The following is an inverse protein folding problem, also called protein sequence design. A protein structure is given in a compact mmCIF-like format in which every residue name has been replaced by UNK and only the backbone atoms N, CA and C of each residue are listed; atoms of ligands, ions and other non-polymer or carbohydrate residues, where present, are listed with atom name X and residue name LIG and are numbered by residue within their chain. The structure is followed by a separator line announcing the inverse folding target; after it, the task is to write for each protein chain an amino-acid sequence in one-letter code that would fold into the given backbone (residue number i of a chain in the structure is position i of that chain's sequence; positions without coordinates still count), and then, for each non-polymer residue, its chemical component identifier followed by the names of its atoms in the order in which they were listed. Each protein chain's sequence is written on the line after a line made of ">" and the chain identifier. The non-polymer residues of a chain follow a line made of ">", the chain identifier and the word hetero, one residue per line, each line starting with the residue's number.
data_IF_797045732573
#
_entry.id   IF_797045732573
#
_cell.length_a   1.000
_cell.length_b   1.000
_cell.length_c   1.000
_cell.angle_alpha   90.00
_cell.angle_beta   90.00
_cell.angle_gamma   90.00
#
_symmetry.space_group_name_H-M   'P 1'
#
loop_
_entity.id
_entity.type
_entity.pdbx_description
1 polymer ?
#
# COMPACT_ATOMS: atom_id res chain seq x y z
N UNK A 1 31.10 -8.82 -52.51
CA UNK A 1 30.06 -8.93 -51.57
C UNK A 1 30.26 -9.50 -50.17
N UNK A 2 31.51 -9.30 -49.69
CA UNK A 2 32.00 -9.83 -48.58
C UNK A 2 31.98 -8.78 -47.33
N UNK A 3 31.47 -7.46 -47.69
CA UNK A 3 31.48 -6.15 -46.75
C UNK A 3 30.21 -5.93 -46.37
N UNK A 4 29.00 -5.99 -47.37
CA UNK A 4 28.09 -6.20 -47.41
C UNK A 4 27.34 -7.31 -46.25
N UNK A 5 27.98 -8.26 -45.86
CA UNK A 5 27.35 -9.44 -44.91
C UNK A 5 27.86 -8.94 -44.06
N UNK A 6 28.86 -8.25 -43.64
CA UNK A 6 29.44 -7.39 -42.43
C UNK A 6 28.24 -6.51 -41.54
N UNK A 7 28.01 -6.06 -42.64
CA UNK A 7 27.05 -4.72 -42.32
C UNK A 7 25.96 -4.99 -41.75
N UNK A 8 25.23 -6.12 -42.21
CA UNK A 8 23.54 -6.92 -41.80
C UNK A 8 24.20 -7.57 -40.31
N UNK A 9 24.80 -7.83 -39.59
CA UNK A 9 25.02 -8.67 -38.96
C UNK A 9 25.34 -7.19 -37.40
N UNK A 10 25.54 -6.11 -37.37
CA UNK A 10 25.60 -5.40 -36.79
C UNK A 10 24.12 -4.56 -36.36
N UNK A 11 22.88 -5.25 -36.98
CA UNK A 11 21.95 -4.55 -36.53
C UNK A 11 20.99 -5.30 -35.78
N UNK A 12 21.18 -6.51 -35.25
CA UNK A 12 20.20 -7.15 -34.25
C UNK A 12 20.39 -7.15 -32.64
N UNK A 13 21.21 -6.13 -32.17
CA UNK A 13 21.54 -5.61 -31.30
C UNK A 13 20.63 -4.60 -29.86
N UNK A 14 19.63 -4.51 -30.66
CA UNK A 14 18.64 -3.24 -29.94
C UNK A 14 17.83 -4.33 -29.15
N UNK A 15 18.28 -4.79 -28.24
CA UNK A 15 17.57 -5.21 -27.29
C UNK A 15 16.66 -4.11 -26.68
N UNK A 16 15.03 -4.02 -26.95
CA UNK A 16 13.95 -3.74 -26.43
C UNK A 16 13.97 -3.86 -24.78
N UNK A 17 14.32 -3.26 -23.85
CA UNK A 17 14.07 -2.68 -22.32
C UNK A 17 12.41 -2.69 -22.71
N UNK A 18 11.76 -3.28 -22.95
CA UNK A 18 10.03 -2.79 -22.84
C UNK A 18 10.22 -2.94 -21.28
N UNK A 19 8.63 -1.86 -20.88
CA UNK A 19 8.71 -1.56 -19.76
C UNK A 19 7.68 -2.76 -19.52
N UNK A 20 7.89 -3.43 -18.27
CA UNK A 20 7.11 -4.84 -18.05
C UNK A 20 5.74 -4.29 -16.64
N UNK A 21 4.45 -4.58 -17.05
CA UNK A 21 3.95 -4.21 -15.33
C UNK A 21 4.08 -4.84 -14.49
N UNK A 22 5.03 -5.97 -14.26
CA UNK A 22 5.32 -6.31 -13.55
C UNK A 22 6.78 -5.35 -12.20
N UNK A 23 6.96 -4.62 -13.13
CA UNK A 23 8.30 -3.65 -12.66
C UNK A 23 8.08 -2.88 -12.16
N UNK A 24 6.74 -2.44 -11.63
CA UNK A 24 5.86 -1.44 -11.14
C UNK A 24 5.48 -1.86 -9.79
N UNK A 25 5.62 -1.17 -8.34
CA UNK A 25 4.94 -1.45 -7.28
C UNK A 25 3.56 -0.94 -7.24
N UNK A 26 3.23 0.43 -7.73
CA UNK A 26 1.96 1.10 -6.91
C UNK A 26 1.31 1.26 -8.72
N UNK A 27 0.13 1.38 -8.39
CA UNK A 27 -0.82 1.14 -9.42
C UNK A 27 -2.18 2.11 -9.68
N UNK A 28 -2.41 3.29 -9.97
CA UNK A 28 -3.50 4.03 -9.98
C UNK A 28 -4.38 3.63 -10.57
N UNK A 29 -5.52 3.57 -10.26
CA UNK A 29 -7.00 2.94 -10.41
C UNK A 29 -7.82 4.63 -9.96
N UNK A 30 -8.52 5.27 -10.91
CA UNK A 30 -9.22 5.88 -10.90
C UNK A 30 -10.46 5.63 -10.45
N UNK A 31 -11.09 6.47 -9.84
CA UNK A 31 -12.53 6.54 -8.85
C UNK A 31 -13.87 6.30 -10.24
N UNK A 32 -13.79 6.81 -11.39
CA UNK A 32 -14.14 6.92 -12.64
C UNK A 32 -13.24 6.70 -14.20
N UNK A 33 -13.54 5.90 -15.06
CA UNK A 33 -12.98 5.07 -16.44
C UNK A 33 -13.76 6.07 -17.26
N UNK A 34 -12.49 6.75 -18.46
CA UNK A 34 -12.90 6.97 -19.47
C UNK A 34 -14.14 6.19 -20.26
N UNK A 35 -14.14 5.28 -20.10
CA UNK A 35 -15.17 4.15 -20.52
C UNK A 35 -16.37 4.07 -19.54
N UNK A 36 -17.25 4.93 -19.84
CA UNK A 36 -18.89 5.31 -18.91
C UNK A 36 -19.19 3.62 -18.70
N UNK A 37 -19.40 3.00 -19.88
CA UNK A 37 -19.93 1.75 -19.35
C UNK A 37 -19.64 0.66 -18.23
N UNK A 38 -17.97 0.79 -18.35
CA UNK A 38 -17.26 0.30 -17.11
C UNK A 38 -17.56 0.63 -15.80
N UNK A 39 -17.78 1.94 -15.61
CA UNK A 39 -18.44 2.51 -14.10
C UNK A 39 -19.80 2.43 -13.52
N UNK A 40 -20.25 1.44 -14.53
CA UNK A 40 -21.62 0.59 -14.34
C UNK A 40 -20.81 -0.44 -13.35
N UNK A 41 -21.53 -0.85 -12.85
CA UNK A 41 -21.04 -2.33 -11.73
C UNK A 41 -20.13 -2.57 -11.07
N UNK A 42 -19.49 -1.37 -10.41
CA UNK A 42 -18.70 -1.82 -9.34
C UNK A 42 -17.31 -2.65 -9.94
N UNK A 43 -16.78 -2.55 -11.41
CA UNK A 43 -15.87 -3.13 -12.01
C UNK A 43 -14.73 -2.22 -10.98
N UNK A 44 -14.24 -1.13 -10.96
CA UNK A 44 -13.01 -0.65 -10.18
C UNK A 44 -12.80 -1.28 -8.50
N UNK A 45 -13.70 -1.52 -7.93
CA UNK A 45 -14.11 -2.35 -6.90
C UNK A 45 -13.07 -3.72 -6.71
N UNK A 46 -13.67 -4.07 -8.18
CA UNK A 46 -13.31 -5.64 -8.69
C UNK A 46 -11.76 -5.87 -9.08
N UNK A 47 -11.34 -4.47 -9.87
CA UNK A 47 -10.09 -4.69 -10.44
C UNK A 47 -9.22 -4.16 -9.12
N UNK A 48 -9.47 -3.40 -8.53
CA UNK A 48 -8.81 -2.70 -7.48
C UNK A 48 -8.15 -4.31 -6.09
N UNK A 49 -9.29 -5.13 -5.86
CA UNK A 49 -9.21 -6.31 -5.47
C UNK A 49 -8.03 -7.10 -5.66
N UNK A 50 -8.01 -7.36 -7.07
CA UNK A 50 -7.00 -8.13 -7.95
C UNK A 50 -6.15 -7.82 -8.48
N UNK A 51 -5.69 -5.98 -8.13
CA UNK A 51 -4.04 -5.93 -7.67
C UNK A 51 -3.75 -5.83 -6.85
N UNK A 52 -4.58 -5.56 -6.12
CA UNK A 52 -4.09 -5.41 -4.70
C UNK A 52 -3.40 -7.39 -4.16
N UNK A 53 -4.20 -8.52 -4.58
CA UNK A 53 -3.86 -9.70 -4.77
C UNK A 53 -2.76 -10.42 -5.10
N UNK A 54 -2.84 -9.82 -6.56
CA UNK A 54 -1.19 -9.49 -7.55
C UNK A 54 -0.30 -9.20 -6.71
N UNK A 55 -0.19 -8.33 -5.48
CA UNK A 55 0.68 -7.65 -4.81
C UNK A 55 1.21 -6.09 -5.16
N UNK A 56 0.32 -5.27 -6.07
CA UNK A 56 0.34 -4.13 -6.20
C UNK A 56 -0.20 -3.09 -5.26
N UNK A 57 0.24 -2.18 -4.95
CA UNK A 57 0.04 -0.83 -4.04
C UNK A 57 -0.81 0.03 -4.38
N UNK A 58 -2.39 -0.30 -4.30
CA UNK A 58 -3.23 0.86 -4.84
C UNK A 58 -3.41 2.33 -4.81
N UNK A 59 -3.31 3.00 -5.55
CA UNK A 59 -3.47 4.53 -4.99
C UNK A 59 -4.50 4.79 -5.76
N UNK A 60 -5.72 5.81 -5.34
CA UNK A 60 -6.99 5.98 -6.03
C UNK A 60 -7.35 7.28 -5.86
N UNK A 61 -6.20 8.58 -5.31
CA UNK A 61 -6.06 9.82 -5.63
C UNK A 61 -5.59 10.20 -7.04
N UNK A 62 -6.01 11.59 -7.57
CA UNK A 62 -5.55 11.64 -8.40
C UNK A 62 -3.92 12.20 -8.19
N UNK A 63 -3.24 12.72 -9.43
CA UNK A 63 -1.35 13.09 -8.70
C UNK A 63 -1.85 14.21 -8.30
N UNK A 64 -2.11 14.82 -7.87
CA UNK A 64 -2.27 16.21 -7.08
C UNK A 64 -2.26 16.14 -6.23
N UNK A 65 -2.95 14.64 -5.05
CA UNK A 65 -2.79 14.54 -3.85
C UNK A 65 -1.53 13.39 -3.60
N UNK A 66 -1.08 12.73 -4.80
CA UNK A 66 0.32 11.41 -4.62
C UNK A 66 0.87 12.40 -3.29
N UNK A 67 1.53 11.43 -1.93
CA UNK A 67 2.61 11.93 -0.98
C UNK A 67 3.72 12.43 -2.04
N UNK A 68 4.57 13.22 -1.72
CA UNK A 68 5.97 14.11 -2.59
C UNK A 68 6.82 12.76 -2.62
N UNK A 69 6.37 11.86 -2.26
CA UNK A 69 7.44 10.76 -2.85
C UNK A 69 7.55 10.02 -4.11
N UNK A 70 6.23 10.20 -4.36
CA UNK A 70 5.76 9.77 -5.73
C UNK A 70 5.25 11.11 -6.61
N UNK A 71 4.70 12.02 -6.02
CA UNK A 71 5.13 13.39 -7.32
C UNK A 71 5.85 13.70 -7.52
N UNK A 72 7.57 13.82 -6.55
CA UNK A 72 8.65 13.60 -7.56
C UNK A 72 8.80 12.88 -8.48
N UNK A 73 8.18 11.54 -9.08
CA UNK A 73 8.24 10.62 -9.92
C UNK A 73 7.50 9.90 -10.15
N UNK A 74 6.62 10.78 -11.18
CA UNK A 74 5.21 10.07 -11.28
C UNK A 74 4.89 9.03 -12.11
N UNK A 75 6.21 8.44 -13.13
CA UNK A 75 6.25 7.49 -13.85
C UNK A 75 6.87 6.28 -12.93
N UNK A 76 6.92 6.08 -11.89
CA UNK A 76 6.44 4.76 -11.04
C UNK A 76 5.84 4.43 -10.72
N UNK A 77 4.48 5.19 -11.27
CA UNK A 77 3.06 4.78 -11.22
C UNK A 77 2.19 4.28 -12.37
N UNK A 78 1.67 2.80 -12.88
CA UNK A 78 0.95 3.00 -13.89
C UNK A 78 -0.47 3.25 -13.30
N UNK A 79 -1.26 3.53 -14.70
CA UNK A 79 -2.51 4.08 -14.64
C UNK A 79 -3.32 2.96 -15.40
N UNK A 80 -4.14 2.29 -14.53
CA UNK A 80 -5.28 1.25 -15.18
C UNK A 80 -6.37 1.70 -15.85
N UNK A 81 -7.13 1.46 -16.72
CA UNK A 81 -7.97 1.90 -17.37
C UNK A 81 -8.50 0.49 -17.41
N UNK A 82 -10.13 0.56 -17.92
CA UNK A 82 -10.83 -0.16 -18.07
C UNK A 82 -11.78 -0.02 -19.21
N UNK A 83 -11.67 -0.51 -19.99
CA UNK A 83 -12.45 -0.72 -21.39
C UNK A 83 -13.82 -1.95 -21.74
N UNK A 84 -15.24 -1.10 -21.71
CA UNK A 84 -16.44 -2.59 -22.05
C UNK A 84 -15.49 -2.26 -23.60
N UNK A 85 -15.28 -3.88 -24.24
CA UNK A 85 -15.57 -4.14 -25.59
C UNK A 85 -16.16 -5.54 -25.83
N UNK A 86 -17.50 -5.15 -24.88
CA UNK A 86 -18.19 -5.71 -25.67
C UNK A 86 -18.74 -6.25 -27.03
N UNK A 87 -19.45 -7.04 -27.44
CA UNK A 87 -20.07 -7.74 -28.88
C UNK A 87 -21.48 -7.84 -28.18
N UNK A 88 -23.01 -8.13 -29.18
CA UNK A 88 -23.95 -8.29 -29.32
C UNK A 88 -24.31 -9.22 -28.30
N UNK A 89 -23.82 -10.16 -28.53
CA UNK A 89 -23.33 -11.71 -27.67
C UNK A 89 -22.54 -12.17 -26.76
N UNK A 90 -21.56 -11.39 -26.47
CA UNK A 90 -20.59 -11.68 -25.64
C UNK A 90 -19.88 -10.58 -25.02
N UNK A 91 -19.92 -10.58 -23.49
CA UNK A 91 -19.48 -9.53 -22.66
C UNK A 91 -18.08 -9.60 -22.58
N UNK A 92 -17.16 -8.50 -23.12
CA UNK A 92 -15.97 -8.83 -22.84
C UNK A 92 -15.40 -7.24 -22.05
N UNK A 93 -14.51 -7.23 -21.39
CA UNK A 93 -13.50 -6.06 -21.18
C UNK A 93 -12.30 -6.20 -21.39
N UNK A 94 -11.34 -5.20 -21.40
CA UNK A 94 -9.92 -4.50 -21.56
C UNK A 94 -9.56 -3.85 -19.96
N UNK A 95 -8.39 -4.88 -19.85
CA UNK A 95 -7.28 -3.99 -18.85
C UNK A 95 -6.45 -3.43 -19.34
N UNK A 96 -5.98 -1.74 -19.65
CA UNK A 96 -5.19 -1.05 -20.37
C UNK A 96 -4.21 -0.80 -19.30
N UNK A 97 -3.11 -1.27 -19.15
CA UNK A 97 -1.80 -0.18 -17.81
C UNK A 97 -1.22 0.57 -19.05
N UNK A 98 -1.16 1.87 -18.43
CA UNK A 98 -0.68 3.21 -18.87
C UNK A 98 0.48 3.75 -18.51
N UNK A 99 1.81 4.06 -19.13
CA UNK A 99 2.56 4.94 -18.04
C UNK A 99 2.47 6.45 -18.37
N UNK A 100 2.96 7.27 -17.26
CA UNK A 100 2.86 8.28 -17.03
C UNK A 100 2.68 9.13 -18.30
N UNK A 101 3.20 8.66 -19.44
CA UNK A 101 3.08 9.53 -21.20
C UNK A 101 1.85 8.79 -21.59
N UNK A 102 0.54 8.15 -21.17
CA UNK A 102 -0.67 7.36 -21.18
C UNK A 102 -0.36 6.58 -22.36
N UNK A 103 1.02 6.31 -22.74
CA UNK A 103 1.55 5.03 -23.17
C UNK A 103 0.92 3.81 -23.26
N UNK A 104 0.01 2.84 -23.43
CA UNK A 104 -0.10 1.22 -23.53
C UNK A 104 0.83 0.41 -22.92
N UNK A 105 1.31 0.24 -22.01
CA UNK A 105 2.48 -0.99 -22.09
C UNK A 105 1.75 -2.41 -21.80
N UNK A 106 0.48 -2.69 -21.92
CA UNK A 106 0.13 -3.78 -21.62
C UNK A 106 -1.39 -3.86 -21.49
N UNK A 107 -2.48 -4.85 -22.33
CA UNK A 107 -3.97 -4.64 -22.54
C UNK A 107 -4.05 -6.15 -22.56
N UNK A 108 -4.88 -6.32 -21.37
CA UNK A 108 -5.11 -7.99 -21.29
C UNK A 108 -6.69 -7.32 -21.63
N UNK A 109 -7.27 -8.46 -22.57
CA UNK A 109 -8.79 -8.35 -22.67
C UNK A 109 -9.44 -9.78 -21.68
N UNK A 110 -9.89 -10.11 -21.04
CA UNK A 110 -11.12 -10.70 -20.94
C UNK A 110 -12.30 -11.22 -20.99
N UNK A 111 -13.13 -12.15 -21.30
CA UNK A 111 -14.34 -12.90 -21.95
C UNK A 111 -15.61 -13.47 -20.88
N UNK A 112 -16.79 -13.20 -21.41
CA UNK A 112 -17.60 -13.99 -20.17
C UNK A 112 -18.18 -14.67 -21.45
N UNK A 113 -18.96 -15.70 -20.77
CA UNK A 113 -19.73 -16.65 -21.58
C UNK A 113 -21.34 -16.13 -20.91
N UNK A 114 -21.35 -15.85 -19.80
CA UNK A 114 -22.86 -15.45 -19.02
C UNK A 114 -23.44 -14.08 -20.31
N UNK A 115 -24.57 -14.24 -20.45
CA UNK A 115 -25.43 -13.34 -21.20
C UNK A 115 -25.79 -11.98 -20.85
N UNK A 116 -26.02 -12.07 -19.45
CA UNK A 116 -26.47 -10.89 -18.17
C UNK A 116 -25.20 -10.55 -18.19
N UNK A 117 -25.49 -9.26 -18.23
CA UNK A 117 -24.41 -7.73 -18.65
C UNK A 117 -23.59 -7.87 -17.44
N UNK A 118 -23.98 -7.54 -16.10
CA UNK A 118 -23.64 -7.47 -15.10
C UNK A 118 -22.96 -8.34 -14.15
N UNK A 119 -23.19 -9.62 -14.34
CA UNK A 119 -22.68 -10.75 -14.05
C UNK A 119 -21.52 -11.05 -15.24
N UNK A 120 -21.86 -10.94 -16.07
CA UNK A 120 -20.93 -11.69 -17.25
C UNK A 120 -19.57 -10.55 -17.44
N UNK A 121 -19.86 -9.00 -17.08
CA UNK A 121 -18.67 -8.54 -16.99
C UNK A 121 -17.63 -8.54 -15.60
N UNK A 122 -18.48 -8.88 -14.67
CA UNK A 122 -17.71 -9.50 -13.83
C UNK A 122 -16.96 -10.21 -13.81
N UNK A 123 -17.23 -11.49 -14.69
CA UNK A 123 -16.90 -12.79 -14.73
C UNK A 123 -15.61 -12.10 -16.04
N UNK A 124 -16.19 -11.78 -17.13
CA UNK A 124 -14.99 -11.21 -18.22
C UNK A 124 -13.70 -10.08 -17.49
N UNK A 125 -14.13 -9.58 -15.96
CA UNK A 125 -12.87 -8.91 -15.40
C UNK A 125 -12.07 -10.20 -14.65
N UNK A 126 -12.71 -11.13 -14.14
CA UNK A 126 -11.99 -11.74 -13.38
C UNK A 126 -11.11 -12.68 -14.47
N UNK A 127 -11.78 -13.28 -15.51
CA UNK A 127 -10.93 -13.62 -16.97
C UNK A 127 -9.89 -12.76 -17.09
N UNK A 128 -10.14 -11.57 -17.53
CA UNK A 128 -8.59 -10.27 -17.93
C UNK A 128 -7.52 -10.44 -16.56
N UNK A 129 -8.18 -10.69 -15.40
CA UNK A 129 -7.06 -10.55 -14.24
C UNK A 129 -5.97 -11.56 -13.83
N UNK A 130 -6.48 -12.68 -14.25
CA UNK A 130 -6.22 -13.42 -14.30
C UNK A 130 -4.43 -13.59 -14.76
N UNK A 131 -4.73 -12.41 -15.70
CA UNK A 131 -3.52 -12.57 -16.73
C UNK A 131 -2.41 -11.73 -16.49
N UNK A 132 -3.02 -10.70 -15.07
CA UNK A 132 -1.70 -10.04 -14.43
C UNK A 132 -0.90 -10.56 -13.68
N UNK A 133 -0.12 -10.25 -13.99
CA UNK A 133 1.88 -10.79 -13.54
C UNK A 133 1.34 -10.02 -11.93
N UNK A 134 2.49 -10.50 -11.39
CA UNK A 134 2.87 -10.24 -10.01
C UNK A 134 3.53 -9.42 -10.23
N UNK A 135 3.53 -8.49 -8.83
CA UNK A 135 3.91 -7.02 -8.80
C UNK A 135 5.39 -7.74 -7.78
N UNK A 136 6.42 -7.04 -9.08
CA UNK A 136 8.33 -8.25 -8.90
C UNK A 136 8.94 -6.40 -8.76
N UNK A 137 9.07 -5.40 -8.16
CA UNK A 137 9.07 -4.01 -8.30
C UNK A 137 10.75 -4.97 -8.41
N UNK A 138 11.71 -4.09 -9.64
CA UNK A 138 12.83 -4.05 -9.45
C UNK A 138 13.12 -3.01 -8.77
N UNK A 139 14.12 -2.96 -8.23
CA UNK A 139 14.95 -2.36 -7.53
C UNK A 139 15.50 -1.11 -8.87
N UNK A 140 15.00 -0.46 -9.27
CA UNK A 140 14.88 0.08 -10.39
C UNK A 140 16.69 1.83 -9.82
N UNK A 141 17.46 1.50 -9.99
CA UNK A 141 18.50 2.53 -9.47
C UNK A 141 18.46 3.83 -10.15
N UNK A 142 17.26 4.38 -10.30
CA UNK A 142 17.14 5.76 -10.83
C UNK A 142 18.03 6.98 -9.71
N UNK A 143 18.73 7.45 -10.42
CA UNK A 143 19.75 8.39 -9.82
C UNK A 143 19.06 9.12 -9.09
N UNK A 144 18.91 8.78 -7.51
CA UNK A 144 18.64 10.13 -6.35
C UNK A 144 19.71 11.40 -6.94
N UNK A 145 19.17 12.45 -7.05
CA UNK A 145 20.07 13.45 -6.94
C UNK A 145 19.79 13.58 -5.76
N UNK A 146 21.20 13.30 -5.52
CA UNK A 146 22.13 13.27 -4.27
C UNK A 146 22.38 14.88 -3.70
N UNK A 147 21.21 15.26 -2.80
CA UNK A 147 21.30 16.70 -2.61
C UNK A 147 22.60 15.98 -1.01
N UNK A 148 23.63 16.34 -1.65
CA UNK A 148 24.83 16.35 -0.47
C UNK A 148 24.85 17.15 0.35
N UNK A 149 24.63 16.81 1.51
CA UNK A 149 24.91 17.23 2.91
C UNK A 149 25.44 15.53 3.55
N UNK A 150 26.46 15.61 2.92
CA UNK A 150 26.94 14.71 3.77
C UNK A 150 27.51 15.36 5.47
N UNK A 151 27.00 14.80 6.61
CA UNK A 151 27.67 15.15 8.13
C UNK A 151 27.71 13.57 8.60
N UNK A 152 28.74 13.46 8.50
CA UNK A 152 29.65 12.39 8.99
C UNK A 152 28.84 12.19 10.82
N UNK A 153 28.70 11.14 10.75
CA UNK A 153 28.59 9.88 12.13
C UNK A 153 29.52 8.91 12.16
N UNK A 154 30.67 9.29 13.05
CA UNK A 154 32.06 8.47 13.43
C UNK A 154 31.59 7.14 13.71
N UNK A 155 32.02 6.31 13.24
CA UNK A 155 32.34 5.03 13.59
C UNK A 155 32.87 4.34 14.66
N UNK A 156 31.82 4.00 15.47
CA UNK A 156 32.61 3.85 16.90
C UNK A 156 32.53 2.57 16.84
N UNK A 157 33.57 1.18 17.18
CA UNK A 157 34.12 0.01 17.11
C UNK A 157 33.27 -0.56 18.46
N UNK A 158 32.64 -1.85 18.30
CA UNK A 158 32.55 -3.31 19.41
C UNK A 158 33.38 -3.80 19.27
N UNK A 159 33.68 -4.10 20.54
CA UNK A 159 34.75 -4.75 20.98
C UNK A 159 33.71 -5.46 22.70
N UNK A 160 33.42 -6.63 22.77
CA UNK A 160 32.70 -7.48 23.54
C UNK A 160 33.20 -7.94 24.65
N UNK A 161 32.75 -8.10 25.66
CA UNK A 161 32.48 -9.34 26.72
C UNK A 161 33.50 -8.68 28.30
N UNK A 162 33.32 -8.96 29.59
CA UNK A 162 32.34 -9.94 30.00
C UNK A 162 32.26 -9.20 31.50
N UNK A 163 30.82 -9.76 32.38
CA UNK A 163 30.52 -10.26 33.89
C UNK A 163 30.42 -8.87 34.76
N UNK A 164 29.18 -9.19 35.48
CA UNK A 164 28.55 -8.82 36.83
C UNK A 164 28.94 -7.91 37.86
N UNK A 165 28.44 -7.05 38.71
CA UNK A 165 27.40 -7.75 39.46
C UNK A 165 26.53 -6.32 39.98
N UNK A 166 25.05 -6.39 40.26
CA UNK A 166 24.31 -5.39 41.26
C UNK A 166 24.87 -5.29 43.07
N UNK A 167 24.57 -4.38 43.25
CA UNK A 167 23.31 -3.26 43.46
C UNK A 167 22.94 -1.65 44.10
N UNK A 168 22.24 -1.33 42.81
CA UNK A 168 21.35 -0.24 44.22
C UNK A 168 22.01 1.11 45.37
N UNK A 169 21.56 2.16 44.49
CA UNK A 169 20.17 3.07 45.48
C UNK A 169 20.32 4.95 44.93
N UNK A 170 19.60 5.32 44.70
CA UNK A 170 18.92 6.70 45.07
C UNK A 170 19.86 8.04 45.10
N UNK A 171 20.02 8.87 44.17
CA UNK A 171 19.28 10.01 44.62
C UNK A 171 18.60 10.99 43.39
N UNK A 172 17.87 12.13 43.62
CA UNK A 172 17.32 12.91 42.33
C UNK A 172 18.23 14.41 42.47
N UNK A 173 18.69 14.61 41.15
CA UNK A 173 18.26 16.39 41.00
C UNK A 173 18.92 16.84 39.45
N UNK A 174 18.32 16.96 38.56
CA UNK A 174 17.73 18.48 37.68
C UNK A 174 19.64 18.64 36.74
N UNK A 175 18.45 18.53 35.91
CA UNK A 175 18.32 19.44 34.36
C UNK A 175 19.50 20.73 34.47
N UNK A 176 19.83 20.51 32.95
CA UNK A 176 18.79 20.76 31.39
C UNK A 176 19.85 20.50 30.14
N UNK A 177 18.72 20.10 29.55
CA UNK A 177 18.22 19.47 28.34
C UNK A 177 18.35 20.92 27.21
N UNK A 178 19.33 20.86 26.15
CA UNK A 178 18.96 21.91 25.12
C UNK A 178 17.53 21.74 24.45
N UNK A 179 16.53 22.47 24.09
CA UNK A 179 15.36 22.24 23.30
C UNK A 179 15.67 22.89 22.14
N UNK A 180 14.86 22.62 21.13
CA UNK A 180 14.48 23.04 19.85
C UNK A 180 13.51 22.17 19.61
N UNK A 181 12.01 22.20 19.65
CA UNK A 181 11.26 22.70 18.97
C UNK A 181 10.89 23.13 18.17
N UNK A 182 10.10 22.09 17.54
CA UNK A 182 8.71 22.50 16.24
C UNK A 182 7.92 21.89 16.81
N UNK A 183 6.60 22.24 16.60
CA UNK A 183 5.65 22.29 17.55
C UNK A 183 4.17 21.59 16.76
N UNK A 184 4.16 20.68 16.92
CA UNK A 184 2.84 19.80 16.89
C UNK A 184 2.32 18.59 18.24
N UNK A 185 1.49 19.38 19.39
CA UNK A 185 1.30 18.56 20.22
C UNK A 185 0.70 17.11 20.28
N UNK A 186 1.87 15.94 20.31
CA UNK A 186 1.03 14.33 20.08
C UNK A 186 0.89 14.28 21.28
N UNK A 187 -0.53 14.18 22.05
CA UNK A 187 -1.07 13.49 22.39
C UNK A 187 -1.20 12.43 22.44
N UNK A 188 -0.23 11.29 22.75
CA UNK A 188 -0.01 10.23 23.22
C UNK A 188 -0.80 9.67 23.86
N UNK A 189 -1.95 8.97 23.29
CA UNK A 189 -2.90 8.42 24.65
C UNK A 189 -2.32 6.64 24.88
N UNK A 190 -2.38 6.61 25.33
CA UNK A 190 -1.80 4.94 26.08
C UNK A 190 -2.53 4.30 26.56
N UNK A 191 -2.82 2.86 25.54
CA UNK A 191 -4.11 2.33 25.66
C UNK A 191 -3.06 0.64 26.47
N UNK A 192 -4.23 0.11 27.13
CA UNK A 192 -3.89 -1.27 27.40
C UNK A 192 -4.77 -2.66 27.88
N UNK A 193 -4.57 -3.76 27.58
CA UNK A 193 -5.59 -4.87 27.59
C UNK A 193 -4.48 -5.65 29.22
N UNK A 194 -3.64 -5.67 29.74
CA UNK A 194 -2.90 -6.10 30.52
C UNK A 194 -1.65 -6.98 30.05
N UNK A 195 -1.90 -7.40 28.85
CA UNK A 195 -0.43 -8.31 28.29
C UNK A 195 0.37 -7.19 27.09
N UNK A 196 -0.82 -5.96 26.33
CA UNK A 196 -0.04 -5.42 25.59
C UNK A 196 -0.52 -3.93 26.02
N UNK A 197 0.99 -3.60 25.31
CA UNK A 197 0.56 -1.94 25.72
C UNK A 197 0.79 -0.95 24.44
N UNK A 198 -0.49 -0.32 23.98
CA UNK A 198 -0.31 0.48 22.80
C UNK A 198 -0.46 1.84 22.94
N UNK A 199 0.40 2.63 22.07
CA UNK A 199 0.33 3.88 21.87
C UNK A 199 -1.15 4.27 20.77
N UNK A 200 -1.58 5.39 21.03
CA UNK A 200 -2.76 5.72 19.94
C UNK A 200 -2.36 7.06 19.51
N UNK A 201 -2.20 6.35 18.18
CA UNK A 201 -1.78 7.67 17.21
C UNK A 201 -2.63 8.36 15.71
N UNK A 202 -3.00 9.72 15.83
CA UNK A 202 -4.12 9.86 15.57
C UNK A 202 -3.56 10.73 13.92
N UNK A 203 -3.99 9.63 13.25
CA UNK A 203 -4.25 10.10 11.73
C UNK A 203 -5.06 11.39 10.67
N UNK A 204 -4.50 11.84 9.97
CA UNK A 204 -6.27 12.49 8.94
C UNK A 204 -7.53 11.79 9.43
N UNK A 205 -8.58 13.18 8.82
CA UNK A 205 -9.50 12.53 9.09
C UNK A 205 -10.03 11.83 9.24
N UNK A 206 -10.16 11.45 10.74
CA UNK A 206 -10.16 10.83 11.74
C UNK A 206 -9.91 9.30 11.92
N UNK A 207 -8.77 8.77 10.96
CA UNK A 207 -8.18 7.76 11.50
C UNK A 207 -7.47 7.49 11.93
N UNK A 208 -6.47 6.56 12.61
CA UNK A 208 -5.55 6.49 13.99
C UNK A 208 -5.10 5.50 14.07
N UNK A 209 -3.83 4.76 14.39
CA UNK A 209 -3.30 3.71 14.60
C UNK A 209 -2.85 3.51 16.38
N UNK A 210 -2.94 2.32 16.51
CA UNK A 210 -2.45 1.52 17.49
C UNK A 210 -1.10 0.77 17.00
N UNK A 211 -0.35 1.70 18.09
CA UNK A 211 1.41 0.99 17.86
C UNK A 211 1.69 0.47 19.16
N UNK A 212 2.58 -0.66 19.15
CA UNK A 212 3.56 -1.18 20.05
C UNK A 212 4.42 -0.88 20.11
N UNK A 213 5.03 0.17 20.75
CA UNK A 213 6.47 1.45 21.10
C UNK A 213 7.92 0.13 20.76
N UNK A 214 7.40 -1.46 20.96
CA UNK A 214 8.70 -1.95 20.56
C UNK A 214 8.50 -2.74 19.19
N UNK A 215 7.55 -2.57 18.21
CA UNK A 215 7.13 -3.14 16.93
C UNK A 215 7.34 -1.72 15.96
N UNK A 216 8.11 -1.92 14.51
CA UNK A 216 7.51 -1.18 13.85
C UNK A 216 6.62 -1.17 12.62
N UNK A 217 5.81 -2.01 12.99
CA UNK A 217 4.51 -2.42 12.70
C UNK A 217 3.05 -2.48 13.36
N UNK A 218 2.45 -1.10 13.08
CA UNK A 218 1.43 -0.65 14.19
C UNK A 218 0.45 -2.30 14.29
N UNK A 219 0.25 -2.28 15.34
CA UNK A 219 -0.78 -3.37 16.35
C UNK A 219 -1.76 -3.58 15.21
N UNK A 220 -2.82 -2.46 15.30
CA UNK A 220 -4.15 -2.04 14.18
C UNK A 220 -3.99 -0.80 13.81
N UNK A 221 -5.17 -0.32 12.70
CA UNK A 221 -5.75 0.60 11.40
C UNK A 221 -6.73 0.78 11.78
N UNK A 222 -7.39 1.71 12.89
CA UNK A 222 -8.42 2.29 12.84
C UNK A 222 -9.16 3.20 11.85
N UNK A 223 -9.78 2.86 11.13
CA UNK A 223 -10.80 3.75 9.27
C UNK A 223 -12.33 4.22 9.96
N UNK A 224 -13.12 5.21 10.15
CA UNK A 224 -13.83 5.73 10.57
C UNK A 224 -14.95 4.43 9.30
N UNK A 225 -15.80 4.03 10.05
CA UNK A 225 -16.96 3.86 9.51
C UNK A 225 -18.70 4.82 9.22
N UNK A 226 -19.36 4.27 8.45
CA UNK A 226 -20.69 5.37 8.42
C UNK A 226 -21.46 5.59 9.41
N UNK A 227 -21.12 4.56 10.61
CA UNK A 227 -22.01 5.03 11.70
C UNK A 227 -20.46 5.28 13.00
N UNK A 228 -21.16 6.12 13.97
CA UNK A 228 -20.26 6.90 14.94
C UNK A 228 -19.79 5.66 15.66
N UNK A 229 -18.52 6.11 16.24
CA UNK A 229 -18.00 5.35 17.14
C UNK A 229 -17.50 3.80 16.58
N UNK A 230 -17.59 3.64 15.40
CA UNK A 230 -17.44 2.05 14.61
C UNK A 230 -16.06 2.62 13.40
N UNK A 231 -15.40 1.50 13.69
CA UNK A 231 -14.33 1.61 13.06
C UNK A 231 -13.99 0.51 11.80
N UNK A 232 -13.69 0.33 10.57
CA UNK A 232 -13.10 -1.02 10.34
C UNK A 232 -11.35 -1.10 10.29
N UNK A 233 -11.19 -2.08 10.80
CA UNK A 233 -10.08 -1.84 11.26
C UNK A 233 -9.27 -3.13 10.61
N UNK A 234 -7.64 -2.35 10.16
CA UNK A 234 -6.99 -3.83 9.62
C UNK A 234 -6.25 -4.19 11.22
N UNK A 235 -5.91 -5.16 10.98
CA UNK A 235 -4.86 -6.13 12.55
C UNK A 235 -3.53 -6.04 11.30
N UNK A 236 -2.21 -5.84 12.28
CA UNK A 236 -0.92 -6.28 11.92
C UNK A 236 -0.88 -7.31 10.61
N UNK A 237 -1.42 -8.64 11.05
CA UNK A 237 -1.79 -9.59 10.18
C UNK A 237 -2.44 -9.35 8.68
N UNK A 238 -2.85 -8.24 8.83
CA UNK A 238 -3.50 -7.86 7.33
C UNK A 238 -4.91 -8.21 7.20
N UNK A 239 -5.32 -8.66 8.35
CA UNK A 239 -6.92 -9.45 8.53
C UNK A 239 -7.70 -7.92 8.89
N UNK A 240 -8.99 -7.84 8.34
CA UNK A 240 -9.71 -6.78 7.94
C UNK A 240 -11.36 -7.41 9.21
N UNK A 241 -11.15 -6.70 9.74
CA UNK A 241 -12.12 -6.70 11.48
C UNK A 241 -13.15 -5.44 11.55
N UNK A 242 -13.86 -5.66 12.81
CA UNK A 242 -14.70 -4.36 13.07
C UNK A 242 -13.65 -3.51 14.83
N UNK A 243 -13.75 -2.28 14.57
CA UNK A 243 -13.29 -1.88 16.27
C UNK A 243 -14.42 -0.97 16.50
N UNK A 244 -14.72 -0.48 18.00
CA UNK A 244 -15.70 -0.22 18.55
C UNK A 244 -14.76 1.03 19.44
N UNK A 245 -15.26 2.08 19.64
CA UNK A 245 -14.51 3.32 20.48
C UNK A 245 -15.72 3.78 21.53
N UNK A 246 -16.18 2.50 22.77
CA UNK A 246 -17.30 2.96 23.49
C UNK A 246 -16.56 2.84 25.27
N UNK A 247 -17.17 4.25 25.34
CA UNK A 247 -16.18 4.45 26.83
C UNK A 247 -15.36 5.13 27.30
N UNK A 248 -14.70 5.21 26.28
CA UNK A 248 -13.39 5.61 26.03
C UNK A 248 -11.94 4.21 25.80
N UNK A 249 -12.66 3.55 25.87
CA UNK A 249 -12.17 1.99 25.61
C UNK A 249 -11.85 1.83 24.25
N UNK A 250 -11.02 1.18 23.63
CA UNK A 250 -10.77 0.61 22.36
C UNK A 250 -11.08 -0.73 22.54
N UNK A 251 -12.45 -0.93 21.54
CA UNK A 251 -12.77 -3.00 21.68
C UNK A 251 -12.04 -3.41 19.75
N UNK A 252 -11.73 -4.20 19.74
CA UNK A 252 -11.44 -4.76 18.30
C UNK A 252 -11.95 -5.85 18.51
N UNK A 253 -12.83 -6.55 17.63
CA UNK A 253 -13.33 -7.69 17.12
C UNK A 253 -12.07 -8.68 16.77
N UNK A 254 -11.68 -9.88 17.29
CA UNK A 254 -11.10 -11.12 16.36
C UNK A 254 -11.34 -12.41 16.09
N UNK A 255 -11.41 -12.66 15.26
CA UNK A 255 -11.81 -14.26 14.79
C UNK A 255 -10.91 -15.28 15.34
N UNK A 256 -11.48 -16.45 16.06
CA UNK A 256 -10.43 -17.44 17.03
C UNK A 256 -10.77 -18.56 15.55
N UNK A 257 -9.46 -19.34 16.12
CA UNK A 257 -8.63 -20.41 15.01
C UNK A 257 -9.97 -21.35 14.84
N UNK A 258 -10.97 -21.54 15.86
CA UNK A 258 -12.32 -22.17 15.10
C UNK A 258 -13.59 -21.23 14.44
N UNK A 259 -13.27 -20.00 14.54
CA UNK A 259 -13.97 -19.37 13.47
C UNK A 259 -14.69 -18.59 14.28
N UNK A 260 -14.99 -18.59 15.45
CA UNK A 260 -15.80 -17.73 16.94
C UNK A 260 -15.01 -15.79 17.06
N UNK A 261 -16.02 -15.53 17.31
CA UNK A 261 -15.64 -14.08 17.85
C UNK A 261 -15.23 -13.57 18.84
N UNK A 262 -13.88 -13.12 19.21
CA UNK A 262 -13.30 -12.50 20.85
C UNK A 262 -13.55 -11.15 20.58
N UNK A 263 -13.59 -10.25 21.10
CA UNK A 263 -13.57 -8.96 21.31
C UNK A 263 -11.92 -8.67 22.29
N UNK A 264 -11.12 -7.69 22.16
CA UNK A 264 -10.15 -7.24 22.67
C UNK A 264 -10.41 -6.34 22.89
N UNK A 265 -10.53 -5.47 24.13
CA UNK A 265 -10.72 -4.56 25.20
C UNK A 265 -9.29 -3.71 25.58
N UNK A 266 -8.83 -2.87 25.49
CA UNK A 266 -7.88 -1.96 25.52
C UNK A 266 -8.48 -1.00 26.36
N UNK A 267 -8.08 -0.53 27.55
CA UNK A 267 -8.44 0.44 28.27
C UNK A 267 -7.44 1.78 28.38
N UNK A 268 -7.86 3.10 28.11
CA UNK A 268 -7.03 4.20 28.71
C UNK A 268 -5.95 3.95 30.06
N UNK A 269 -4.79 3.92 29.84
CA UNK A 269 -4.05 4.03 31.01
C UNK A 269 -3.56 5.65 31.79
#
# INVERSE_FOLDING_TARGET
>A
MKKILQISTVLVAAFFYGQQVSDYQYIYVPETFSNVKANKHGLNELLTLKLKQKKFMIIKESVENWPAELAGNPCQVLRAELSDTSSMFKNKVSIDFKDCENKSILSLDGKSLIKEFEPGMRDALEDASKKIPLSVPLERPYAKKTDELTKEIPTTKIANTEVAIVPQKNTKQVVPTPKIQATAEIKAEVYSNGSLTLNRIFLANGEFILVNPNNSVPYATFKPSGKKDVYRVQLENGTSTIGYLEDGKIEVELVNADGSFRTEVFSKK
#
